data_IF_194492830744
#
_entry.id   IF_194492830744
#
_cell.length_a   1.000
_cell.length_b   1.000
_cell.length_c   1.000
_cell.angle_alpha   90.00
_cell.angle_beta   90.00
_cell.angle_gamma   90.00
#
_symmetry.space_group_name_H-M   'P 1'
#
loop_
_entity.id
_entity.type
_entity.pdbx_description
1 polymer ?
#
# COMPACT_ATOMS: atom_id res chain seq x y z
N UNK A 1 0.74 15.10 6.96
CA UNK A 1 0.13 13.53 6.74
C UNK A 1 -0.49 13.65 5.37
N UNK A 2 -0.93 12.47 5.49
CA UNK A 2 -1.10 12.28 3.99
C UNK A 2 -2.51 11.56 3.37
N UNK A 3 -2.92 10.60 2.63
CA UNK A 3 -4.09 9.66 2.22
C UNK A 3 -3.27 8.65 1.89
N UNK A 4 -4.45 7.59 2.06
CA UNK A 4 -4.25 6.22 1.67
C UNK A 4 -5.27 5.35 1.29
N UNK A 5 -5.19 4.44 -0.23
CA UNK A 5 -6.54 3.82 -0.89
C UNK A 5 -5.82 2.91 -1.08
N UNK A 6 -6.71 1.19 -0.64
CA UNK A 6 -6.19 0.13 -0.58
C UNK A 6 -7.44 -0.38 -1.93
N UNK A 7 -6.78 -1.62 -2.80
CA UNK A 7 -7.87 -2.19 -3.34
C UNK A 7 -7.13 -3.87 -3.51
N UNK A 8 -8.00 -4.67 -3.90
CA UNK A 8 -8.07 -6.28 -3.90
C UNK A 8 -8.46 -7.32 -3.15
N UNK A 9 -8.18 -7.98 -2.40
CA UNK A 9 -8.75 -8.33 -0.52
C UNK A 9 -8.72 -7.51 0.17
N UNK A 10 -10.20 -6.57 0.49
CA UNK A 10 -10.74 -6.17 1.05
C UNK A 10 -10.80 -6.19 2.26
N UNK A 11 -10.83 -7.70 2.86
CA UNK A 11 -10.84 -7.80 4.53
C UNK A 11 -9.92 -7.79 4.88
N UNK A 12 -8.81 -8.47 3.95
CA UNK A 12 -7.10 -8.23 4.58
C UNK A 12 -6.95 -6.51 5.01
N UNK A 13 -7.03 -5.92 4.15
CA UNK A 13 -7.38 -4.36 4.34
C UNK A 13 -7.92 -3.79 5.65
N UNK A 14 -9.23 -4.61 5.58
CA UNK A 14 -9.76 -3.97 6.86
C UNK A 14 -9.33 -4.81 7.93
N UNK A 15 -8.85 -5.76 8.06
CA UNK A 15 -8.61 -6.71 9.44
C UNK A 15 -7.16 -5.81 9.86
N UNK A 16 -6.19 -4.86 9.18
CA UNK A 16 -5.11 -4.26 9.57
C UNK A 16 -5.08 -3.04 9.30
N UNK A 17 -6.49 -2.71 8.91
CA UNK A 17 -6.45 -0.82 9.11
C UNK A 17 -5.56 -0.44 8.12
N UNK A 18 -4.95 -1.26 7.02
CA UNK A 18 -3.91 -0.92 6.29
C UNK A 18 -3.89 0.48 5.84
N UNK A 19 -4.63 0.83 5.23
CA UNK A 19 -4.53 2.36 4.54
C UNK A 19 -4.24 3.61 5.76
N UNK A 20 -5.37 3.26 7.23
CA UNK A 20 -4.97 3.90 8.30
C UNK A 20 -3.93 3.72 8.69
N UNK A 21 -2.89 2.29 8.59
CA UNK A 21 -1.96 2.41 9.02
C UNK A 21 -0.54 3.25 8.19
N UNK A 22 -0.74 3.44 7.31
CA UNK A 22 0.18 3.87 6.08
C UNK A 22 -0.17 5.72 6.64
N UNK A 23 -1.41 6.22 6.62
CA UNK A 23 -1.51 7.84 7.51
C UNK A 23 -0.84 7.56 8.79
N UNK A 24 -0.91 6.74 9.71
CA UNK A 24 -0.60 6.52 11.00
C UNK A 24 0.94 6.40 11.22
N UNK A 25 1.90 6.19 10.25
CA UNK A 25 3.18 5.83 10.09
C UNK A 25 3.87 7.16 9.57
N UNK A 26 3.24 7.83 8.63
CA UNK A 26 3.41 9.11 7.79
C UNK A 26 2.95 10.30 9.43
N UNK A 27 2.15 9.96 10.29
CA UNK A 27 1.89 10.26 11.56
C UNK A 27 3.27 10.56 12.23
N UNK A 28 3.75 9.30 12.78
CA UNK A 28 5.04 9.04 13.44
C UNK A 28 6.17 9.64 12.84
N UNK A 29 6.10 10.61 11.70
CA UNK A 29 7.53 10.58 10.70
C UNK A 29 8.41 9.66 9.49
N UNK A 30 7.55 8.70 9.28
CA UNK A 30 7.88 8.13 8.36
C UNK A 30 7.61 8.59 7.24
N UNK A 31 8.87 8.45 6.34
CA UNK A 31 8.85 8.99 4.58
C UNK A 31 7.67 7.97 4.13
N UNK A 32 7.03 8.61 3.21
CA UNK A 32 6.12 7.84 2.24
C UNK A 32 6.36 6.54 1.76
N UNK A 33 7.73 6.07 1.34
CA UNK A 33 7.90 4.76 0.85
C UNK A 33 7.96 4.05 2.12
N UNK A 34 8.99 4.01 2.95
CA UNK A 34 8.71 3.48 4.72
C UNK A 34 7.60 2.69 5.10
N UNK A 35 6.87 4.08 5.02
CA UNK A 35 5.35 3.95 5.52
C UNK A 35 4.40 2.88 5.09
N UNK A 36 4.56 2.95 3.62
CA UNK A 36 3.67 2.43 2.27
C UNK A 36 4.00 0.45 2.57
N UNK A 37 5.92 0.67 2.81
CA UNK A 37 6.43 -0.61 2.51
C UNK A 37 5.99 -1.58 4.62
N UNK A 38 6.20 -0.64 4.65
CA UNK A 38 5.77 -1.23 6.52
C UNK A 38 4.24 -1.68 6.52
N UNK A 39 3.30 -1.07 6.25
CA UNK A 39 1.75 -1.30 6.37
C UNK A 39 1.32 -2.36 5.06
N UNK A 40 2.22 -2.59 3.87
CA UNK A 40 1.64 -4.20 2.99
C UNK A 40 2.60 -4.63 3.57
N UNK A 41 4.11 -4.99 4.15
CA UNK A 41 4.68 -5.93 5.08
C UNK A 41 3.82 -6.79 6.03
N UNK A 42 3.01 -5.84 7.00
CA UNK A 42 2.11 -6.12 7.79
C UNK A 42 0.94 -7.07 7.03
N UNK A 43 1.06 -7.29 5.87
CA UNK A 43 -0.48 -8.19 5.37
C UNK A 43 0.29 -9.93 5.85
N UNK A 44 1.40 -9.54 5.79
CA UNK A 44 2.38 -11.24 6.20
C UNK A 44 1.80 -11.48 7.47
N UNK A 45 1.45 -10.59 8.58
CA UNK A 45 1.50 -11.24 9.69
C UNK A 45 -0.23 -11.88 9.69
N UNK A 46 -1.16 -11.80 8.77
CA UNK A 46 -2.89 -12.08 8.67
C UNK A 46 -2.23 -14.38 8.28
N UNK A 47 -3.28 -14.87 9.14
CA UNK A 47 -3.37 -16.17 9.14
C UNK A 47 -5.19 -15.83 8.35
N UNK A 48 -4.79 -16.51 7.01
CA UNK A 48 -5.73 -16.24 6.38
C UNK A 48 -5.84 -17.71 4.86
N UNK A 49 -6.74 -18.68 5.69
CA UNK A 49 -6.86 -19.09 4.00
C UNK A 49 -7.25 -18.74 2.41
N UNK A 50 -7.88 -17.54 2.60
CA UNK A 50 -8.12 -16.61 1.22
C UNK A 50 -7.17 -15.99 1.28
N UNK A 51 -6.02 -15.64 1.51
CA UNK A 51 -4.65 -14.60 1.62
C UNK A 51 -4.50 -14.13 0.01
N UNK A 52 -4.91 -13.33 -0.28
CA UNK A 52 -4.74 -12.64 -1.87
C UNK A 52 -3.67 -11.36 -2.05
N UNK A 53 -3.97 -10.28 -3.42
CA UNK A 53 -3.34 -9.47 -3.15
C UNK A 53 -4.21 -8.69 -2.79
N UNK A 54 -3.28 -7.57 -2.02
CA UNK A 54 -3.37 -6.35 -1.99
C UNK A 54 -2.63 -5.71 -2.50
N UNK A 55 -3.44 -4.29 -3.24
CA UNK A 55 -2.39 -3.03 -3.23
C UNK A 55 -2.98 -1.50 -2.93
N UNK A 56 -2.07 -0.43 -2.91
CA UNK A 56 -2.18 0.83 -1.82
C UNK A 56 -1.69 1.67 -3.23
N UNK A 57 -2.61 2.87 -2.49
CA UNK A 57 -1.41 4.15 -3.13
C UNK A 57 -1.78 5.06 -2.17
N UNK A 58 -0.70 5.87 -1.75
CA UNK A 58 -0.29 6.66 -0.78
C UNK A 58 -0.01 8.04 -1.35
N UNK A 59 -0.56 9.15 -0.59
CA UNK A 59 0.20 10.45 -0.97
C UNK A 59 0.53 10.87 0.43
N UNK A 60 1.68 11.53 0.39
CA UNK A 60 2.51 12.43 1.59
C UNK A 60 1.40 14.00 1.54
N UNK A 61 1.87 15.33 2.98
CA UNK A 61 1.70 16.31 2.74
C UNK A 61 2.10 17.29 1.60
N UNK A 62 3.33 16.90 1.10
CA UNK A 62 3.87 17.39 0.34
C UNK A 62 3.94 17.11 -1.48
N UNK A 63 2.77 16.35 -1.64
CA UNK A 63 2.36 16.01 -3.01
C UNK A 63 3.33 14.67 -3.33
N UNK A 64 4.20 14.28 -2.82
CA UNK A 64 4.49 12.92 -3.20
C UNK A 64 3.73 11.88 -2.88
N UNK A 65 3.62 10.74 -4.09
CA UNK A 65 2.98 10.02 -4.26
C UNK A 65 3.54 8.34 -4.44
N UNK A 66 3.20 6.97 -4.13
CA UNK A 66 3.79 5.75 -4.40
C UNK A 66 2.60 4.89 -4.39
N UNK A 67 2.86 3.68 -5.22
CA UNK A 67 1.93 2.68 -5.13
C UNK A 67 2.30 1.43 -4.56
N UNK A 68 2.17 0.98 -3.65
CA UNK A 68 2.44 -0.68 -2.93
C UNK A 68 1.40 -1.87 -3.91
N UNK A 69 2.11 -2.83 -3.72
CA UNK A 69 1.55 -4.21 -3.50
C UNK A 69 2.40 -5.46 -3.10
N UNK A 70 1.28 -6.44 -2.49
CA UNK A 70 2.03 -7.79 -2.05
C UNK A 70 2.10 -8.88 -3.52
N UNK A 71 1.76 -8.34 -4.51
CA UNK A 71 1.49 -9.22 -5.73
C UNK A 71 3.16 -8.55 -6.78
N UNK A 72 3.37 -9.56 -7.41
CA UNK A 72 4.29 -8.57 -8.26
C UNK A 72 3.55 -7.54 -9.77
N UNK A 73 4.44 -6.93 -10.45
CA UNK A 73 3.80 -6.52 -11.65
C UNK A 73 2.48 -5.95 -11.87
N UNK A 74 2.28 -5.42 -10.50
CA UNK A 74 1.18 -4.23 -10.72
C UNK A 74 1.28 -2.40 -10.91
N UNK A 75 0.33 -1.81 -11.57
CA UNK A 75 1.13 -0.28 -12.07
C UNK A 75 -0.16 0.17 -10.88
N UNK A 76 -0.23 1.76 -11.14
CA UNK A 76 -1.11 2.71 -10.88
C UNK A 76 -0.37 4.07 -11.72
N UNK A 77 -1.99 4.73 -11.43
CA UNK A 77 -2.28 5.71 -12.15
C UNK A 77 -2.44 6.63 -11.30
N UNK A 78 -1.26 8.01 -11.98
CA UNK A 78 -1.46 9.33 -11.43
C UNK A 78 -1.69 10.69 -11.98
N UNK A 79 -1.64 11.95 -11.90
CA UNK A 79 -2.13 12.92 -12.83
C UNK A 79 -1.91 14.59 -11.61
N UNK A 80 -1.50 15.10 -12.10
CA UNK A 80 -1.11 16.15 -11.48
C UNK A 80 -1.75 17.76 -12.46
N UNK A 81 -2.47 18.85 -11.77
CA UNK A 81 -2.76 19.79 -12.36
C UNK A 81 -1.75 20.51 -13.82
N UNK A 82 -0.35 20.25 -13.37
CA UNK A 82 0.47 20.11 -14.63
C UNK A 82 0.46 19.48 -15.86
N UNK A 83 0.08 18.23 -15.63
CA UNK A 83 -0.13 17.14 -16.41
C UNK A 83 -1.38 17.13 -17.30
N UNK A 84 -0.99 16.94 -18.86
CA UNK A 84 -1.81 17.26 -19.97
C UNK A 84 -3.02 15.76 -20.35
N UNK A 85 -1.92 14.72 -20.00
CA UNK A 85 -2.02 13.02 -20.02
C UNK A 85 -2.18 12.30 -18.38
N UNK A 86 -2.47 11.56 -18.12
CA UNK A 86 -2.09 10.63 -16.74
C UNK A 86 -1.00 10.08 -17.33
N UNK A 87 -0.08 9.74 -16.08
CA UNK A 87 0.88 8.71 -16.22
C UNK A 87 0.85 7.71 -15.57
N UNK A 88 1.21 6.47 -15.54
CA UNK A 88 0.88 4.48 -15.35
C UNK A 88 2.81 4.32 -15.06
N UNK A 89 2.78 4.12 -13.53
CA UNK A 89 3.84 3.71 -13.38
C UNK A 89 3.94 2.76 -12.57
N UNK A 90 4.78 1.87 -11.94
CA UNK A 90 4.70 0.60 -11.12
C UNK A 90 4.82 1.01 -9.76
N UNK A 91 3.88 -0.12 -9.17
CA UNK A 91 3.76 0.04 -7.77
C UNK A 91 5.02 -0.64 -7.44
N UNK A 92 5.79 -0.58 -6.14
CA UNK A 92 6.81 -1.13 -5.11
C UNK A 92 6.18 -2.64 -4.87
N UNK A 93 6.71 -3.55 -5.17
CA UNK A 93 6.56 -4.60 -4.57
C UNK A 93 6.97 -5.05 -2.91
N UNK A 94 6.22 -5.17 -2.33
CA UNK A 94 6.66 -6.12 -0.94
C UNK A 94 6.34 -7.38 -0.69
N UNK A 95 7.18 -8.29 -0.72
CA UNK A 95 6.52 -9.67 -0.17
C UNK A 95 6.15 -9.60 1.11
N UNK A 96 4.63 -10.10 1.50
CA UNK A 96 4.21 -10.31 2.48
C UNK A 96 5.02 -11.80 2.81
N UNK A 97 5.36 -11.82 4.06
CA UNK A 97 5.37 -12.61 4.57
C UNK A 97 4.83 -14.20 4.97
N UNK A 98 5.51 -15.24 4.60
CA UNK A 98 4.95 -16.36 4.87
C UNK A 98 4.34 -17.10 5.96
N UNK A 99 4.59 -16.45 7.03
CA UNK A 99 4.05 -16.57 8.64
C UNK A 99 2.81 -16.83 8.94
N UNK A 100 1.82 -16.07 8.05
CA UNK A 100 0.45 -16.70 8.20
C UNK A 100 -0.12 -17.61 6.90
N UNK A 101 0.63 -18.53 6.83
CA UNK A 101 0.47 -19.36 5.23
C UNK A 101 0.63 -20.66 5.97
N UNK A 102 0.92 -21.11 7.31
CA UNK A 102 1.15 -22.44 7.60
C UNK A 102 0.28 -22.91 8.44
N UNK A 103 -0.92 -22.18 9.22
CA UNK A 103 -1.42 -22.23 10.14
C UNK A 103 -2.88 -23.42 9.42
#
# INVERSE_FOLDING_TARGET
YGAAACTGRGEMAMRLCTAHSVVMYLKMGMALEAAGREATAELGYLVDPYFGRVSLIAMDARGNHAGFSNGPDATYVYMTHEMRAYAEVPRIHVAAGDVGRRL
#
